data_IF_234837567418
#
_entry.id   IF_234837567418
#
_cell.length_a   1.000
_cell.length_b   1.000
_cell.length_c   1.000
_cell.angle_alpha   90.00
_cell.angle_beta   90.00
_cell.angle_gamma   90.00
#
_symmetry.space_group_name_H-M   'P 1'
#
loop_
_entity.id
_entity.type
_entity.pdbx_description
1 polymer ?
#
# COMPACT_ATOMS: atom_id res chain seq x y z
N UNK A 1 -1.23 5.01 19.41
CA UNK A 1 -1.77 5.39 17.93
C UNK A 1 -3.21 4.65 17.80
N UNK A 2 -4.04 5.08 17.22
CA UNK A 2 -5.26 4.77 16.62
C UNK A 2 -5.50 3.80 15.47
N UNK A 3 -5.79 2.76 15.93
CA UNK A 3 -5.75 1.54 14.84
C UNK A 3 -7.52 2.02 14.16
N UNK A 4 -6.95 1.78 12.73
CA UNK A 4 -8.64 1.88 11.70
C UNK A 4 -9.08 0.53 11.95
N UNK A 5 -9.97 0.73 12.22
CA UNK A 5 -11.27 -0.63 11.79
C UNK A 5 -11.96 -0.44 10.66
N UNK A 6 -11.19 -1.23 9.52
CA UNK A 6 -12.04 -1.51 8.12
C UNK A 6 -12.94 -2.02 8.15
N UNK A 7 -13.51 -2.55 9.11
CA UNK A 7 -14.68 -3.36 8.98
C UNK A 7 -16.24 -2.11 9.17
N UNK A 8 -16.09 -1.28 10.06
CA UNK A 8 -16.78 0.05 10.43
C UNK A 8 -16.74 1.00 10.24
N UNK A 9 -15.32 1.94 9.90
CA UNK A 9 -15.25 3.16 9.89
C UNK A 9 -14.65 3.57 7.94
N UNK A 10 -14.09 2.80 7.88
CA UNK A 10 -13.43 3.13 6.13
C UNK A 10 -13.85 2.62 5.05
N UNK A 11 -14.54 1.32 5.25
CA UNK A 11 -14.86 0.61 4.04
C UNK A 11 -15.46 1.28 2.45
N UNK A 12 -16.41 2.14 3.14
CA UNK A 12 -17.52 2.12 2.12
C UNK A 12 -16.57 3.59 1.21
N UNK A 13 -15.77 4.28 1.62
CA UNK A 13 -15.14 5.53 1.10
C UNK A 13 -13.79 5.31 0.98
N UNK A 14 -13.40 3.82 0.63
CA UNK A 14 -12.15 3.61 0.50
C UNK A 14 -11.74 3.65 -0.69
N UNK A 15 -12.21 2.63 -1.42
CA UNK A 15 -11.98 2.13 -2.95
C UNK A 15 -12.41 3.66 -3.62
N UNK A 16 -13.04 4.65 -3.42
CA UNK A 16 -12.96 5.87 -3.96
C UNK A 16 -12.19 6.54 -3.77
N UNK A 17 -11.68 6.98 -2.32
CA UNK A 17 -10.52 7.92 -1.94
C UNK A 17 -9.05 6.92 -2.06
N UNK A 18 -8.74 5.72 -2.16
CA UNK A 18 -7.87 5.29 -2.64
C UNK A 18 -7.19 4.88 -4.21
N UNK A 19 -8.75 5.27 -4.97
CA UNK A 19 -8.66 4.70 -6.18
C UNK A 19 -7.11 5.28 -6.92
N UNK A 20 -6.97 4.23 -8.54
CA UNK A 20 -5.70 4.81 -8.98
C UNK A 20 -6.44 5.30 -10.19
N UNK A 21 -5.73 5.90 -10.57
CA UNK A 21 -6.04 6.19 -12.11
C UNK A 21 -5.36 5.26 -13.33
N UNK A 22 -5.92 4.84 -14.50
CA UNK A 22 -5.40 3.72 -15.47
C UNK A 22 -4.15 4.27 -15.15
N UNK A 23 -3.17 5.31 -15.56
CA UNK A 23 -2.00 5.55 -15.53
C UNK A 23 -0.90 5.13 -14.81
N UNK A 24 -1.59 5.58 -12.84
CA UNK A 24 -0.90 5.43 -11.88
C UNK A 24 -0.98 3.63 -11.87
N UNK A 25 -2.24 3.20 -12.24
CA UNK A 25 -1.57 1.59 -12.03
C UNK A 25 -0.75 0.70 -12.69
N UNK A 26 -0.51 1.47 -13.86
CA UNK A 26 0.23 0.96 -15.46
C UNK A 26 1.92 1.10 -15.02
N UNK A 27 2.05 2.60 -14.14
CA UNK A 27 3.22 2.58 -13.87
C UNK A 27 3.93 2.19 -12.48
N UNK A 28 2.84 1.58 -11.82
CA UNK A 28 3.50 0.38 -10.43
C UNK A 28 3.25 -0.87 -11.14
N UNK A 29 2.54 -1.51 -12.28
CA UNK A 29 2.69 -2.59 -13.40
C UNK A 29 3.60 -2.61 -13.73
N UNK A 30 4.49 -1.96 -14.71
CA UNK A 30 5.81 -2.03 -14.84
C UNK A 30 7.13 -1.65 -14.15
N UNK A 31 6.89 -0.63 -12.84
CA UNK A 31 7.59 -0.86 -11.73
C UNK A 31 7.95 -1.87 -11.16
N UNK A 32 6.92 -3.14 -10.47
CA UNK A 32 6.91 -4.55 -10.54
C UNK A 32 7.38 -5.38 -11.62
N UNK A 33 7.01 -5.52 -12.68
CA UNK A 33 7.85 -6.34 -14.16
C UNK A 33 9.01 -5.79 -14.18
N UNK A 34 9.47 -4.92 -13.57
CA UNK A 34 10.90 -4.43 -13.65
C UNK A 34 11.91 -5.27 -12.74
N UNK A 35 11.16 -5.60 -11.78
CA UNK A 35 11.46 -6.52 -10.17
C UNK A 35 11.47 -7.77 -10.28
N UNK A 36 10.00 -8.51 -11.29
CA UNK A 36 10.05 -9.37 -11.21
C UNK A 36 11.23 -10.18 -11.90
N UNK A 37 11.04 -11.63 -11.59
CA UNK A 37 11.60 -12.61 -12.90
C UNK A 37 10.61 -12.11 -14.18
N UNK A 38 11.66 -12.95 -15.44
CA UNK A 38 10.50 -12.25 -16.74
C UNK A 38 9.91 -13.34 -16.91
N UNK A 39 9.88 -14.87 -16.30
CA UNK A 39 9.25 -16.20 -16.51
C UNK A 39 7.53 -15.62 -16.34
N UNK A 40 6.85 -16.24 -17.35
CA UNK A 40 5.38 -16.30 -16.59
C UNK A 40 4.57 -17.49 -17.47
N UNK A 41 3.35 -18.06 -16.52
CA UNK A 41 3.20 -17.20 -15.15
C UNK A 41 3.78 -17.34 -13.93
N UNK A 42 3.16 -16.05 -13.01
CA UNK A 42 4.26 -16.30 -11.62
C UNK A 42 2.82 -16.11 -10.92
N UNK A 43 3.08 -17.38 -9.79
CA UNK A 43 1.64 -17.31 -8.83
C UNK A 43 2.64 -16.04 -7.74
N UNK A 44 1.49 -15.02 -7.52
CA UNK A 44 1.10 -13.99 -6.62
C UNK A 44 0.83 -13.94 -5.56
N UNK A 45 0.73 -13.40 -4.46
CA UNK A 45 0.00 -12.87 -3.15
C UNK A 45 0.23 -11.45 -3.30
N UNK A 46 -1.14 -10.95 -2.92
CA UNK A 46 -1.36 -9.59 -2.79
C UNK A 46 -1.82 -8.99 -0.89
N UNK A 47 -0.61 -9.25 -0.13
CA UNK A 47 -0.61 -8.95 1.35
C UNK A 47 -1.55 -7.99 1.79
N UNK A 48 -2.72 -8.31 2.30
CA UNK A 48 -3.09 -6.94 2.57
C UNK A 48 -3.97 -6.14 1.53
N UNK A 49 -4.64 -6.69 0.70
CA UNK A 49 -5.34 -6.57 -0.68
C UNK A 49 -6.42 -5.35 -0.62
N UNK A 50 -6.91 -5.75 0.64
CA UNK A 50 -8.07 -3.85 0.53
C UNK A 50 -9.14 -4.55 -0.37
N UNK A 51 -9.81 -3.49 -0.96
CA UNK A 51 -10.61 -3.66 -1.96
C UNK A 51 -10.21 -4.03 -3.13
N UNK A 52 -9.24 -4.73 -3.59
CA UNK A 52 -8.61 -5.56 -4.83
C UNK A 52 -7.69 -4.67 -5.30
N UNK A 53 -7.37 -3.61 -5.10
CA UNK A 53 -7.08 -2.23 -6.09
C UNK A 53 -6.27 -2.85 -6.65
N UNK A 54 -4.84 -3.65 -6.63
CA UNK A 54 -4.22 -4.50 -7.48
C UNK A 54 -4.03 -5.51 -8.60
N UNK A 55 -4.96 -6.22 -7.31
CA UNK A 55 -5.47 -7.89 -6.96
C UNK A 55 -5.15 -8.28 -8.56
N UNK A 56 -6.53 -7.87 -9.42
CA UNK A 56 -6.57 -8.19 -10.78
C UNK A 56 -5.59 -7.21 -12.29
N UNK A 57 -4.71 -6.67 -11.57
CA UNK A 57 -3.99 -6.02 -12.72
C UNK A 57 -2.75 -6.61 -12.48
N UNK A 58 -2.06 -6.94 -11.07
CA UNK A 58 -1.55 -8.40 -10.72
C UNK A 58 -1.65 -9.45 -11.72
N UNK A 59 -2.84 -9.98 -11.73
CA UNK A 59 -3.10 -11.06 -12.44
C UNK A 59 -2.94 -11.13 -14.08
N UNK A 60 -3.67 -10.11 -14.39
CA UNK A 60 -3.46 -9.64 -16.06
C UNK A 60 -1.96 -9.80 -16.32
N UNK A 61 -0.94 -9.12 -15.42
CA UNK A 61 0.35 -8.89 -16.00
C UNK A 61 1.41 -9.72 -15.41
N UNK A 62 0.79 -10.64 -14.59
CA UNK A 62 1.69 -11.76 -13.77
C UNK A 62 1.91 -13.06 -14.07
N UNK A 63 -0.24 -13.27 -13.74
CA UNK A 63 -0.52 -14.69 -13.63
C UNK A 63 -1.12 -14.65 -12.72
N UNK A 64 -1.62 -15.61 -11.78
CA UNK A 64 -2.51 -15.95 -10.83
C UNK A 64 -2.33 -14.96 -9.82
N UNK A 65 -3.02 -14.39 -8.80
CA UNK A 65 -2.75 -13.66 -7.52
C UNK A 65 -3.73 -14.41 -7.03
N UNK A 66 -3.88 -14.35 -5.34
CA UNK A 66 -4.31 -14.78 -4.15
C UNK A 66 -4.31 -13.64 -3.08
N UNK A 67 -5.44 -12.62 -3.12
CA UNK A 67 -5.11 -11.52 -2.09
C UNK A 67 -5.38 -12.08 -0.65
N UNK A 68 -4.92 -11.59 0.05
CA UNK A 68 -5.25 -11.95 1.84
C UNK A 68 -5.84 -10.70 2.13
N UNK A 69 -6.82 -10.72 3.01
CA UNK A 69 -6.96 -9.42 3.41
C UNK A 69 -7.88 -9.72 4.73
N UNK A 70 -7.81 -9.64 6.08
CA UNK A 70 -8.61 -9.54 7.23
C UNK A 70 -9.89 -8.92 7.20
N UNK A 71 -10.15 -7.94 6.69
CA UNK A 71 -11.47 -7.26 7.15
C UNK A 71 -12.39 -8.01 5.84
N UNK A 72 -13.49 -8.27 6.72
CA UNK A 72 -14.44 -8.96 6.00
C UNK A 72 -15.24 -8.04 4.75
N UNK A 73 -15.00 -7.21 5.83
CA UNK A 73 -16.19 -5.62 4.70
C UNK A 73 -15.43 -5.11 2.90
N UNK A 74 -14.04 -5.59 3.54
CA UNK A 74 -12.61 -5.10 2.30
C UNK A 74 -12.60 -6.24 1.39
N UNK A 75 -12.72 -7.41 1.87
CA UNK A 75 -12.55 -8.42 1.22
C UNK A 75 -14.25 -8.77 0.25
N UNK A 76 -15.48 -7.91 0.61
CA UNK A 76 -16.23 -8.50 -0.25
C UNK A 76 -16.69 -7.44 -1.01
N UNK A 77 -15.85 -6.28 -0.99
CA UNK A 77 -16.16 -5.33 -2.15
C UNK A 77 -15.05 -5.61 -2.86
N UNK A 78 -13.64 -6.27 -3.09
CA UNK A 78 -12.44 -6.92 -3.42
C UNK A 78 -13.29 -8.13 -4.50
N UNK A 79 -14.34 -9.22 -3.95
CA UNK A 79 -14.83 -10.08 -4.34
C UNK A 79 -15.87 -9.43 -5.49
N UNK A 80 -16.57 -8.09 -5.12
CA UNK A 80 -17.86 -7.71 -5.54
C UNK A 80 -17.01 -7.28 -7.32
N UNK A 81 -15.74 -6.23 -7.12
CA UNK A 81 -15.41 -5.70 -7.89
C UNK A 81 -14.56 -6.90 -9.27
N UNK A 82 -14.24 -7.89 -8.65
CA UNK A 82 -13.23 -8.77 -9.64
C UNK A 82 -13.62 -9.89 -10.34
N UNK A 83 -14.45 -10.00 -11.64
CA UNK A 83 -14.20 -11.28 -12.03
C UNK A 83 -13.10 -11.82 -12.61
N UNK A 84 -12.15 -10.73 -12.52
CA UNK A 84 -10.75 -11.67 -13.50
C UNK A 84 -10.77 -13.23 -13.24
N UNK A 85 -9.88 -13.94 -14.22
CA UNK A 85 -9.53 -15.13 -14.00
C UNK A 85 -8.68 -15.45 -13.49
N UNK A 86 -7.97 -16.41 -12.12
CA UNK A 86 -7.01 -16.33 -11.56
C UNK A 86 -6.66 -15.65 -10.26
N UNK A 87 -8.00 -14.93 -10.35
CA UNK A 87 -8.08 -13.92 -8.97
C UNK A 87 -8.78 -14.72 -7.97
N UNK A 88 -8.43 -14.67 -6.31
CA UNK A 88 -9.28 -15.22 -5.43
C UNK A 88 -8.89 -14.25 -4.43
N UNK A 89 -9.67 -14.05 -3.46
CA UNK A 89 -9.68 -13.68 -2.64
C UNK A 89 -9.92 -14.72 -0.94
N UNK A 90 -9.18 -14.51 0.43
CA UNK A 90 -8.60 -15.31 1.20
C UNK A 90 -8.78 -14.43 2.59
N UNK A 91 -9.74 -14.82 3.61
CA UNK A 91 -9.53 -14.46 4.79
C UNK A 91 -8.30 -14.79 5.24
N UNK A 92 -7.37 -14.04 6.02
CA UNK A 92 -6.27 -13.82 6.22
C UNK A 92 -5.32 -12.58 7.01
N UNK A 93 -4.67 -12.50 7.85
CA UNK A 93 -3.39 -11.74 7.83
C UNK A 93 -1.84 -11.87 7.20
N UNK A 94 -0.98 -11.22 7.07
CA UNK A 94 -0.11 -11.00 7.05
C UNK A 94 0.79 -12.44 8.10
N UNK A 95 0.30 -12.11 8.93
CA UNK A 95 1.12 -13.20 10.51
C UNK A 95 0.81 -14.29 10.47
N UNK A 96 -0.41 -14.63 9.23
CA UNK A 96 -1.16 -16.05 8.80
C UNK A 96 -2.14 -16.25 7.75
N UNK A 97 -1.44 -16.40 7.07
CA UNK A 97 -1.35 -16.70 5.68
C UNK A 97 -2.37 -18.22 5.38
N UNK A 98 -3.52 -18.35 4.31
CA UNK A 98 -4.41 -19.78 4.55
C UNK A 98 -3.65 -19.91 2.98
N UNK A 99 -2.46 -20.31 2.35
CA UNK A 99 -1.95 -20.72 1.35
C UNK A 99 -0.91 -21.15 1.80
N UNK A 100 -0.48 -22.26 0.68
CA UNK A 100 0.57 -23.53 1.38
C UNK A 100 1.96 -23.22 1.10
N UNK A 101 2.90 -23.71 1.88
CA UNK A 101 4.58 -22.98 1.88
C UNK A 101 5.02 -23.39 0.63
N UNK A 102 5.89 -22.05 -0.08
CA UNK A 102 6.43 -22.28 -0.96
C UNK A 102 5.54 -22.68 -2.31
N UNK A 103 4.21 -21.56 -2.04
CA UNK A 103 3.50 -21.55 -3.18
C UNK A 103 3.42 -20.31 -4.54
N UNK A 104 4.19 -19.79 -3.59
CA UNK A 104 4.43 -18.09 -4.39
C UNK A 104 5.80 -17.61 -5.05
N UNK A 105 5.21 -17.21 -6.10
CA UNK A 105 6.58 -16.64 -6.82
C UNK A 105 7.06 -14.97 -6.29
N UNK A 106 6.11 -14.22 -6.14
CA UNK A 106 6.15 -12.99 -5.47
C UNK A 106 5.04 -12.60 -4.04
N UNK A 107 5.30 -11.90 -3.53
CA UNK A 107 4.19 -11.00 -2.88
C UNK A 107 4.77 -9.67 -3.08
N UNK A 108 3.16 -9.15 -2.87
CA UNK A 108 2.89 -7.20 -3.11
C UNK A 108 2.40 -6.70 -1.56
N UNK A 109 3.02 -6.33 -0.86
CA UNK A 109 2.01 -5.38 0.26
C UNK A 109 2.22 -4.03 -0.09
N UNK A 110 1.55 -3.40 -0.55
CA UNK A 110 1.05 -2.10 -1.00
C UNK A 110 0.28 -1.25 0.29
N UNK A 111 1.03 -0.25 1.01
CA UNK A 111 0.56 0.12 2.14
C UNK A 111 0.22 -0.22 3.19
N UNK A 112 0.09 -1.84 3.51
CA UNK A 112 -0.13 -2.71 4.09
C UNK A 112 0.87 -2.95 5.45
N UNK A 113 1.99 -2.99 5.26
CA UNK A 113 3.15 -3.26 6.17
C UNK A 113 2.79 -2.10 7.74
N UNK A 114 2.83 -1.22 7.87
CA UNK A 114 2.14 -0.41 8.95
C UNK A 114 0.97 -0.92 9.92
N UNK A 115 -0.13 -1.76 8.90
CA UNK A 115 -0.85 -2.01 10.23
C UNK A 115 -0.44 -3.57 10.52
N UNK A 116 0.31 -4.00 10.38
CA UNK A 116 0.81 -5.51 10.99
C UNK A 116 1.16 -5.53 12.35
N UNK A 117 0.36 -6.32 13.23
CA UNK A 117 1.01 -6.33 14.20
C UNK A 117 2.06 -7.00 14.63
N UNK A 118 2.20 -8.58 14.44
CA UNK A 118 3.65 -8.86 14.92
C UNK A 118 4.30 -9.11 13.17
N UNK A 119 5.23 -8.00 13.51
CA UNK A 119 6.32 -7.76 12.20
C UNK A 119 7.45 -9.12 12.09
N UNK A 120 7.61 -9.62 12.94
CA UNK A 120 8.83 -11.00 12.90
C UNK A 120 8.14 -12.01 12.56
N UNK A 121 6.72 -12.29 12.93
CA UNK A 121 6.00 -13.34 12.70
C UNK A 121 5.59 -13.21 11.27
N UNK A 122 5.13 -11.81 10.74
CA UNK A 122 4.83 -11.77 9.21
C UNK A 122 6.24 -12.16 8.10
N UNK A 123 6.94 -11.56 8.71
CA UNK A 123 8.25 -11.60 7.67
C UNK A 123 8.55 -13.48 7.89
N UNK A 124 8.25 -13.90 8.97
CA UNK A 124 8.52 -15.59 9.11
C UNK A 124 7.06 -16.42 8.13
N UNK A 125 6.64 -16.00 8.04
CA UNK A 125 4.94 -16.11 6.82
C UNK A 125 5.46 -15.83 5.96
N UNK A 126 5.81 -14.71 5.27
CA UNK A 126 6.03 -14.59 3.97
C UNK A 126 6.96 -15.50 3.77
N UNK A 127 8.44 -15.86 4.60
CA UNK A 127 9.09 -16.46 4.44
C UNK A 127 8.65 -18.06 3.96
N UNK A 128 7.72 -18.44 4.69
CA UNK A 128 7.18 -19.87 4.37
C UNK A 128 6.16 -19.91 3.09
N UNK A 129 5.56 -19.01 2.93
CA UNK A 129 4.45 -18.80 1.95
C UNK A 129 5.43 -19.02 0.47
N UNK A 130 6.36 -17.96 0.35
CA UNK A 130 7.08 -17.99 -0.69
C UNK A 130 8.32 -19.05 -1.16
N UNK A 131 8.74 -18.87 -2.37
CA UNK A 131 9.47 -19.85 -2.89
C UNK A 131 10.93 -19.55 -2.74
N UNK A 132 12.14 -20.47 -2.41
CA UNK A 132 13.68 -20.11 -2.81
C UNK A 132 13.65 -18.87 -4.13
N UNK A 133 14.40 -18.13 -3.49
CA UNK A 133 14.91 -16.86 -4.49
C UNK A 133 13.27 -15.98 -4.74
N UNK A 134 11.84 -16.08 -4.01
CA UNK A 134 10.62 -15.25 -4.15
C UNK A 134 10.83 -13.68 -3.77
N UNK A 135 10.25 -13.37 -4.53
CA UNK A 135 9.88 -11.57 -3.90
C UNK A 135 9.37 -11.21 -3.29
N UNK A 136 9.86 -9.90 -2.57
CA UNK A 136 8.47 -9.09 -1.66
C UNK A 136 8.58 -7.76 -2.18
N UNK A 137 7.87 -7.19 -2.80
CA UNK A 137 7.62 -5.93 -3.48
C UNK A 137 6.89 -5.11 -2.12
N UNK A 138 7.66 -4.41 -1.20
CA UNK A 138 7.02 -3.80 -0.02
C UNK A 138 7.10 -2.30 -0.58
N UNK A 139 6.02 -1.51 -1.31
CA UNK A 139 5.47 -0.45 -0.48
C UNK A 139 5.24 0.17 0.39
N UNK A 140 5.87 1.18 0.80
CA UNK A 140 5.48 1.40 1.98
C UNK A 140 6.31 3.23 2.31
N UNK A 141 5.93 4.06 3.26
CA UNK A 141 6.55 5.34 3.74
C UNK A 141 7.58 4.59 4.70
N UNK A 142 8.52 4.74 4.91
CA UNK A 142 9.56 4.80 5.91
C UNK A 142 9.95 6.26 6.96
N UNK A 143 10.25 6.29 7.99
CA UNK A 143 10.25 7.38 9.02
C UNK A 143 11.38 7.93 8.68
N UNK A 144 12.29 7.16 8.51
CA UNK A 144 13.75 7.78 7.84
C UNK A 144 14.15 7.99 6.70
N UNK A 145 13.32 7.84 5.81
CA UNK A 145 13.18 8.01 4.48
C UNK A 145 12.17 8.90 3.77
N UNK A 146 12.18 10.69 4.31
CA UNK A 146 11.03 11.31 4.12
C UNK A 146 11.40 11.68 3.02
N UNK A 147 10.76 12.66 1.76
CA UNK A 147 10.07 13.05 2.09
C UNK A 147 8.62 12.75 2.09
N UNK A 148 8.00 13.71 2.72
CA UNK A 148 6.66 12.81 3.09
C UNK A 148 6.08 12.74 2.24
N UNK A 149 5.34 11.64 2.06
CA UNK A 149 3.89 11.60 1.37
C UNK A 149 2.61 12.23 1.44
N UNK A 150 2.37 12.99 0.20
CA UNK A 150 1.62 13.83 0.28
C UNK A 150 2.13 15.12 0.35
N UNK A 151 2.26 16.20 -0.30
CA UNK A 151 1.98 17.71 -0.81
C UNK A 151 1.27 18.23 0.27
N UNK A 152 -0.30 17.55 0.81
CA UNK A 152 -1.37 18.14 1.66
C UNK A 152 -0.73 18.20 3.12
N UNK A 153 0.41 17.15 3.37
CA UNK A 153 0.34 17.06 4.74
C UNK A 153 0.94 17.97 5.46
N UNK A 154 1.86 19.26 4.60
CA UNK A 154 2.22 20.97 5.39
C UNK A 154 0.89 21.66 6.01
N UNK A 155 -0.21 21.47 5.37
CA UNK A 155 -1.10 22.07 5.52
C UNK A 155 -1.61 22.06 7.22
N UNK A 156 -1.91 20.36 7.73
CA UNK A 156 -2.47 20.00 8.48
C UNK A 156 -1.45 20.58 9.64
N UNK A 157 -1.42 20.46 10.87
CA UNK A 157 -1.24 20.51 12.35
C UNK A 157 -0.30 19.53 12.59
N UNK A 158 0.94 19.12 12.82
CA UNK A 158 1.61 18.11 12.97
C UNK A 158 1.73 16.95 11.92
N UNK A 159 1.34 17.65 10.82
CA UNK A 159 0.88 16.37 9.63
C UNK A 159 2.13 15.63 9.05
N UNK A 160 3.48 15.23 9.19
CA UNK A 160 4.25 15.39 8.93
C UNK A 160 4.88 14.28 10.21
N UNK A 161 4.84 15.18 11.50
CA UNK A 161 5.12 14.23 12.54
C UNK A 161 4.22 13.05 12.66
N UNK A 162 2.60 13.12 12.88
CA UNK A 162 2.03 12.07 12.60
C UNK A 162 2.11 10.69 11.24
N UNK A 163 2.86 11.77 10.45
CA UNK A 163 3.03 10.46 9.19
C UNK A 163 3.89 9.32 9.51
N UNK A 164 5.05 10.76 10.15
CA UNK A 164 6.34 9.33 10.28
C UNK A 164 6.48 8.39 11.80
N UNK A 165 4.97 9.13 12.49
CA UNK A 165 4.99 7.97 13.61
C UNK A 165 4.17 6.64 13.15
N UNK A 166 3.45 6.87 12.12
CA UNK A 166 2.77 5.60 11.28
C UNK A 166 3.81 4.19 10.48
N UNK A 167 4.74 5.10 10.29
CA UNK A 167 5.60 4.00 9.71
C UNK A 167 6.96 3.88 10.48
N UNK A 168 7.57 2.61 10.38
CA UNK A 168 9.15 2.18 10.76
C UNK A 168 10.60 2.90 10.16
N UNK A 169 11.51 3.21 10.30
CA UNK A 169 12.72 3.37 10.00
C UNK A 169 13.00 2.37 8.89
N UNK A 170 13.39 2.70 7.55
CA UNK A 170 13.72 1.55 6.71
C UNK A 170 14.76 0.69 7.20
N UNK A 171 15.67 0.94 8.41
CA UNK A 171 16.72 0.56 8.92
C UNK A 171 15.91 -1.10 9.28
N UNK A 172 14.59 -0.73 10.16
CA UNK A 172 14.28 -1.81 11.38
C UNK A 172 13.64 -2.67 10.45
N UNK A 173 12.58 -2.56 9.12
CA UNK A 173 11.93 -3.07 8.21
C UNK A 173 13.18 -3.70 7.72
N UNK A 174 14.14 -3.58 7.05
CA UNK A 174 15.23 -4.24 6.59
C UNK A 174 15.57 -5.66 7.72
N UNK A 175 15.98 -4.61 9.32
CA UNK A 175 16.09 -5.82 10.12
C UNK A 175 15.77 -7.06 10.36
N UNK A 176 14.42 -6.57 10.43
CA UNK A 176 13.34 -7.70 10.73
C UNK A 176 13.13 -8.65 9.23
N UNK A 177 13.22 -8.52 8.54
CA UNK A 177 13.34 -9.17 7.14
C UNK A 177 15.04 -10.39 6.98
N UNK A 178 15.64 -9.57 7.33
CA UNK A 178 17.04 -9.97 7.12
C UNK A 178 16.95 -10.85 8.23
N UNK A 179 16.87 -11.14 9.37
CA UNK A 179 16.72 -11.84 10.68
C UNK A 179 15.71 -13.27 9.96
N UNK A 180 14.69 -12.75 9.55
CA UNK A 180 14.07 -14.18 8.75
C UNK A 180 14.23 -14.69 7.29
N UNK A 181 15.44 -14.53 6.88
CA UNK A 181 16.44 -14.65 5.98
C UNK A 181 16.23 -14.14 4.34
N UNK A 182 15.88 -13.06 4.81
CA UNK A 182 16.10 -12.23 3.31
C UNK A 182 17.04 -10.79 3.22
N UNK A 183 17.40 -10.82 1.99
CA UNK A 183 18.20 -9.63 1.39
C UNK A 183 17.65 -8.66 0.61
N UNK A 184 18.01 -7.30 0.76
CA UNK A 184 17.56 -6.66 0.13
C UNK A 184 18.09 -7.05 -1.36
N UNK A 185 16.91 -6.60 -2.18
CA UNK A 185 17.15 -6.56 -3.60
C UNK A 185 17.88 -4.98 -4.64
N UNK A 186 16.56 -4.20 -4.33
CA UNK A 186 16.58 -3.07 -4.53
C UNK A 186 15.97 -2.15 -3.57
N UNK A 187 16.25 -1.11 -3.46
CA UNK A 187 15.08 0.26 -2.96
C UNK A 187 15.39 1.30 -3.66
N UNK A 188 14.10 1.87 -3.97
CA UNK A 188 13.86 2.90 -5.39
C UNK A 188 12.60 4.12 -4.79
N UNK A 189 12.87 4.23 -5.56
CA UNK A 189 11.43 5.37 -6.06
C UNK A 189 10.33 5.04 -7.35
N UNK A 190 9.06 5.00 -7.12
CA UNK A 190 8.24 4.87 -7.94
C UNK A 190 7.66 6.69 -7.92
N UNK A 191 7.77 7.18 -9.50
CA UNK A 191 6.96 8.09 -9.56
C UNK A 191 5.64 7.69 -9.74
N UNK A 192 4.38 8.35 -9.05
CA UNK A 192 2.80 7.88 -9.36
C UNK A 192 2.67 9.22 -10.12
N UNK A 193 2.07 9.32 -11.63
CA UNK A 193 1.81 10.31 -12.50
C UNK A 193 0.66 11.04 -11.38
N UNK A 194 0.24 12.73 -11.75
CA UNK A 194 -0.79 13.28 -11.06
C UNK A 194 -1.84 12.55 -11.64
N UNK A 195 -3.03 12.90 -10.28
CA UNK A 195 -4.51 11.78 -10.78
C UNK A 195 -5.28 13.01 -10.36
N UNK A 196 -5.40 14.14 -11.66
CA UNK A 196 -6.30 15.31 -11.52
C UNK A 196 -5.50 16.73 -10.92
N UNK A 197 -7.02 17.43 -10.98
CA UNK A 197 -6.56 18.68 -10.03
C UNK A 197 -5.88 19.04 -8.73
N UNK A 198 -5.51 19.60 -8.08
CA UNK A 198 -5.51 20.33 -6.90
C UNK A 198 -6.90 19.89 -6.20
N UNK A 199 -7.90 20.81 -6.56
CA UNK A 199 -9.54 20.40 -6.49
C UNK A 199 -9.78 19.09 -6.16
N UNK A 200 -9.91 18.27 -7.49
CA UNK A 200 -9.88 16.82 -7.11
C UNK A 200 -9.22 15.80 -6.10
N UNK A 201 -7.77 16.35 -5.52
CA UNK A 201 -7.26 16.22 -4.35
C UNK A 201 -8.04 16.03 -3.50
N UNK A 202 -8.05 17.09 -3.05
CA UNK A 202 -8.97 17.60 -1.81
C UNK A 202 -10.40 16.99 -1.59
N UNK A 203 -11.54 17.19 -2.63
CA UNK A 203 -12.37 16.47 -2.77
C UNK A 203 -12.44 14.68 -1.94
N UNK A 204 -11.06 13.87 -2.60
CA UNK A 204 -10.48 12.71 -2.23
C UNK A 204 -10.10 12.52 -0.57
N UNK A 205 -9.42 13.75 -0.70
CA UNK A 205 -8.67 13.94 1.33
C UNK A 205 -9.51 14.08 1.80
N UNK A 206 -11.03 14.59 1.78
CA UNK A 206 -12.14 14.84 2.40
C UNK A 206 -12.79 13.55 3.02
N UNK A 207 -12.44 12.20 1.77
CA UNK A 207 -12.82 11.27 2.39
C UNK A 207 -12.50 10.11 3.67
N UNK A 208 -11.06 10.92 3.89
CA UNK A 208 -10.23 11.05 4.98
C UNK A 208 -10.04 9.26 5.11
N UNK A 209 -9.23 8.93 4.08
CA UNK A 209 -9.00 7.49 3.59
C UNK A 209 -7.59 7.26 3.58
N UNK A 210 -6.97 7.94 4.26
CA UNK A 210 -5.49 8.20 4.80
C UNK A 210 -4.84 7.51 6.53
N UNK A 211 -4.42 6.69 6.03
CA UNK A 211 -4.19 6.76 7.81
C UNK A 211 -3.72 7.57 8.70
N UNK A 212 -2.98 8.60 8.10
CA UNK A 212 -2.96 9.89 9.05
C UNK A 212 -4.04 10.42 9.45
N UNK A 213 -5.37 10.66 8.83
CA UNK A 213 -6.34 11.38 9.30
C UNK A 213 -6.79 10.54 10.45
N UNK A 214 -6.79 9.26 10.98
CA UNK A 214 -7.12 8.71 12.23
C UNK A 214 -6.15 9.44 13.55
N UNK A 215 -5.23 9.81 13.38
CA UNK A 215 -4.62 10.49 13.86
C UNK A 215 -4.53 11.55 14.61
N UNK A 216 -5.42 12.58 13.71
CA UNK A 216 -5.12 13.81 13.90
C UNK A 216 -7.19 14.35 14.82
N UNK A 217 -6.47 14.92 15.97
CA UNK A 217 -7.82 15.55 16.73
C UNK A 217 -8.72 16.01 15.44
N UNK A 218 -10.32 16.55 15.37
CA UNK A 218 -11.46 16.85 15.13
C UNK A 218 -10.74 18.42 14.62
N UNK A 219 -9.90 19.33 15.52
CA UNK A 219 -9.72 20.81 15.08
C UNK A 219 -8.74 20.46 14.48
N UNK A 220 -7.93 19.79 14.22
CA UNK A 220 -6.31 19.66 13.33
C UNK A 220 -7.04 19.34 12.26
N UNK A 221 -8.44 18.08 11.71
CA UNK A 221 -8.84 18.45 10.94
C UNK A 221 -9.46 19.15 10.64
N UNK A 222 -10.22 19.79 10.73
CA UNK A 222 -10.96 21.29 10.40
C UNK A 222 -9.53 22.37 10.03
N UNK A 223 -8.71 22.40 10.84
CA UNK A 223 -7.89 23.76 11.01
C UNK A 223 -7.01 23.12 9.14
N UNK A 224 -6.19 22.19 9.69
CA UNK A 224 -5.95 21.36 8.11
C UNK A 224 -6.90 21.57 7.20
N UNK A 225 -7.83 21.09 6.55
CA UNK A 225 -8.83 21.71 5.62
C UNK A 225 -8.75 22.65 5.34
N UNK A 226 -9.30 23.72 6.09
CA UNK A 226 -9.14 25.20 5.53
C UNK A 226 -7.83 25.56 5.06
N UNK A 227 -6.76 25.49 6.03
CA UNK A 227 -4.85 25.66 5.24
C UNK A 227 -5.25 25.25 4.00
N UNK A 228 -5.50 23.65 3.51
CA UNK A 228 -5.18 23.25 2.02
C UNK A 228 -6.05 23.85 1.21
N UNK A 229 -7.63 24.35 1.68
CA UNK A 229 -8.85 24.65 0.70
C UNK A 229 -7.69 26.63 0.51
N UNK A 230 -7.47 27.26 1.32
CA UNK A 230 -6.96 28.50 1.53
C UNK A 230 -5.32 27.81 0.21
N UNK A 231 -4.98 27.20 0.19
CA UNK A 231 -3.57 27.36 -0.29
C UNK A 231 -3.92 26.94 -2.05
N UNK A 232 -4.69 26.25 -2.08
CA UNK A 232 -5.37 25.90 -3.66
C UNK A 232 -6.83 26.75 -3.88
N UNK A 233 -6.89 27.72 -3.62
CA UNK A 233 -8.30 29.00 -3.74
C UNK A 233 -7.70 29.40 -4.99
N UNK A 234 -6.40 30.06 -5.02
CA UNK A 234 -5.77 30.54 -6.14
C UNK A 234 -6.18 30.11 -7.64
N UNK A 235 -6.18 28.76 -7.43
CA UNK A 235 -5.88 27.57 -8.62
C UNK A 235 -6.55 26.22 -8.79
N UNK A 236 -7.50 26.04 -8.14
CA UNK A 236 -7.83 24.53 -7.86
C UNK A 236 -7.79 23.70 -8.49
N UNK A 237 -7.99 24.08 -10.36
CA UNK A 237 -7.92 23.70 -11.84
C UNK A 237 -5.90 23.06 -11.96
N UNK A 238 -4.81 23.58 -11.31
CA UNK A 238 -4.04 23.18 -11.28
C UNK A 238 -4.03 21.84 -11.06
N UNK A 239 -2.74 20.99 -11.67
CA UNK A 239 -2.74 19.62 -11.62
C UNK A 239 -1.72 19.28 -9.86
N UNK A 240 -2.46 18.55 -9.43
CA UNK A 240 -1.67 17.64 -8.48
C UNK A 240 -0.63 17.65 -8.30
N UNK A 241 0.48 17.67 -7.53
CA UNK A 241 1.87 17.27 -7.99
C UNK A 241 1.63 15.63 -8.15
N UNK A 242 2.94 15.37 -8.74
CA UNK A 242 3.01 13.76 -8.44
C UNK A 242 3.45 13.36 -7.35
N UNK A 243 3.57 12.09 -6.93
CA UNK A 243 3.85 11.49 -5.95
C UNK A 243 5.02 10.65 -5.90
N UNK A 244 6.18 10.44 -5.74
CA UNK A 244 7.23 9.76 -5.14
C UNK A 244 7.35 8.71 -4.15
N UNK A 245 6.50 7.73 -4.58
CA UNK A 245 6.54 7.04 -3.64
C UNK A 245 7.84 5.63 -3.62
N UNK A 246 7.97 4.97 -2.10
CA UNK A 246 9.11 4.23 -1.87
C UNK A 246 8.90 2.65 -2.16
N UNK A 247 9.63 2.28 -2.88
CA UNK A 247 9.75 0.82 -2.81
C UNK A 247 10.71 -0.18 -2.60
N UNK A 248 10.47 -0.96 -1.62
CA UNK A 248 12.19 -1.62 -1.19
C UNK A 248 11.25 -3.51 -1.70
N UNK A 249 12.28 -3.83 -2.66
CA UNK A 249 12.22 -5.06 -2.64
C UNK A 249 13.22 -5.75 -2.07
N UNK A 250 12.83 -6.92 -1.47
CA UNK A 250 13.39 -8.14 -0.74
C UNK A 250 13.35 -9.35 -1.37
N UNK A 251 14.27 -10.16 -1.32
CA UNK A 251 14.46 -11.67 -1.95
C UNK A 251 14.77 -12.55 -0.87
N UNK A 252 13.85 -13.44 -0.73
CA UNK A 252 14.07 -14.65 0.02
C UNK A 252 15.06 -15.49 -0.26
N UNK A 253 16.59 -15.62 0.59
CA UNK A 253 17.85 -16.24 0.53
C UNK A 253 17.30 -17.70 0.20
N UNK A 254 18.14 -18.65 -0.47
CA UNK A 254 17.72 -19.62 -0.91
C UNK A 254 17.37 -21.03 0.36
#
# INVERSE_FOLDING_TARGET
>A
MRRIDYDTEQYQDYARGRALTEQQLQAWISAFGALLPERRPLAGLDVGSGTGRFTPALARAFGPVTGVEPSVRMREIAQAQSLYPGVRYLAGSAEDMPVPSGSADYALMFLSWHHVRDKPRAARELTRVLRPAGRLLLRSNFSDHIPPSGWWLEHFPRGFEVDAALFQPLHEVIATFTSAGWRVASFGRVTEPSSGTRGDMLERLRLRTHSSFAQFTPDELETGFRRLEQAIAADPGAPAPPDHATLLTLERRS
#
